data_IF_563249330044
#
_entry.id   IF_563249330044
#
_cell.length_a   1.000
_cell.length_b   1.000
_cell.length_c   1.000
_cell.angle_alpha   90.00
_cell.angle_beta   90.00
_cell.angle_gamma   90.00
#
_symmetry.space_group_name_H-M   'P 1'
#
loop_
_entity.id
_entity.type
_entity.pdbx_description
1 polymer ?
#
# COMPACT_ATOMS: atom_id res chain seq x y z
N UNK A 1 -10.03 -30.88 -11.82
CA UNK A 1 -9.69 -29.52 -10.48
C UNK A 1 -8.78 -29.12 -11.18
N UNK A 2 -8.56 -27.35 -11.72
CA UNK A 2 -7.52 -27.17 -11.93
C UNK A 2 -6.40 -27.67 -10.80
N UNK A 3 -5.16 -27.39 -10.74
CA UNK A 3 -3.86 -27.82 -9.84
C UNK A 3 -3.51 -26.78 -9.81
N UNK A 4 -3.44 -26.11 -8.58
CA UNK A 4 -3.42 -25.17 -7.66
C UNK A 4 -1.65 -24.45 -7.96
N UNK A 5 -1.58 -23.29 -8.59
CA UNK A 5 -0.31 -22.56 -9.04
C UNK A 5 0.11 -22.73 -7.39
N UNK A 6 1.56 -23.43 -6.88
CA UNK A 6 1.89 -23.16 -6.07
C UNK A 6 3.19 -22.58 -6.09
N UNK A 7 4.35 -22.01 -6.73
CA UNK A 7 5.26 -21.26 -7.00
C UNK A 7 4.45 -19.73 -7.81
N UNK A 8 5.07 -19.22 -6.63
CA UNK A 8 5.11 -17.49 -7.23
C UNK A 8 6.20 -16.91 -7.91
N UNK A 9 7.31 -17.61 -8.12
CA UNK A 9 8.45 -17.33 -8.88
C UNK A 9 8.32 -17.65 -10.46
N UNK A 10 6.43 -18.70 -10.87
CA UNK A 10 6.04 -19.06 -11.83
C UNK A 10 5.18 -18.45 -12.38
N UNK A 11 5.11 -17.58 -11.53
CA UNK A 11 3.94 -16.28 -12.17
C UNK A 11 4.69 -15.07 -13.29
N UNK A 12 4.13 -14.78 -14.16
CA UNK A 12 4.35 -13.35 -15.16
C UNK A 12 4.09 -12.62 -14.75
N UNK A 13 4.19 -11.62 -15.50
CA UNK A 13 4.08 -9.94 -14.88
C UNK A 13 2.16 -9.99 -14.96
N UNK A 14 1.93 -9.98 -16.32
CA UNK A 14 0.61 -9.65 -16.46
C UNK A 14 -0.54 -10.45 -15.64
N UNK A 15 0.36 -11.99 -15.12
CA UNK A 15 -0.20 -12.99 -13.90
C UNK A 15 -0.42 -12.06 -12.73
N UNK A 16 0.74 -11.82 -12.50
CA UNK A 16 0.94 -11.07 -10.93
C UNK A 16 0.49 -9.98 -10.85
N UNK A 17 0.05 -8.96 -11.79
CA UNK A 17 -1.06 -8.09 -12.09
C UNK A 17 -2.59 -8.63 -12.02
N UNK A 18 -2.59 -9.54 -12.49
CA UNK A 18 -4.53 -10.43 -12.72
C UNK A 18 -4.55 -10.51 -11.17
N UNK A 19 -3.52 -11.61 -10.76
CA UNK A 19 -3.99 -11.77 -9.46
C UNK A 19 -3.72 -10.81 -8.28
N UNK A 20 -3.54 -9.64 -8.27
CA UNK A 20 -3.50 -8.40 -7.36
C UNK A 20 -5.28 -7.84 -7.93
N UNK A 21 -5.38 -7.53 -8.90
CA UNK A 21 -6.62 -6.95 -9.27
C UNK A 21 -7.62 -7.68 -9.18
N UNK A 22 -7.58 -9.08 -8.98
CA UNK A 22 -8.82 -10.18 -8.30
C UNK A 22 -8.87 -9.97 -7.02
N UNK A 23 -7.46 -9.77 -5.94
CA UNK A 23 -7.33 -10.00 -4.93
C UNK A 23 -7.83 -8.63 -4.37
N UNK A 24 -7.74 -7.26 -5.01
CA UNK A 24 -8.29 -6.03 -4.16
C UNK A 24 -9.44 -5.67 -4.30
N UNK A 25 -10.02 -6.24 -5.02
CA UNK A 25 -11.74 -6.41 -4.83
C UNK A 25 -12.45 -5.58 -5.99
N UNK A 26 -13.60 -5.47 -6.43
CA UNK A 26 -14.13 -4.42 -7.74
C UNK A 26 -14.10 -3.18 -7.63
N UNK A 27 -14.49 -2.86 -6.53
CA UNK A 27 -13.86 -1.25 -6.15
C UNK A 27 -12.53 -0.68 -6.72
N UNK A 28 -11.36 -1.12 -5.61
CA UNK A 28 -10.14 -0.73 -6.29
C UNK A 28 -10.00 -1.15 -7.64
N UNK A 29 -9.89 -2.07 -8.16
CA UNK A 29 -9.97 -2.78 -9.21
C UNK A 29 -10.71 -1.51 -10.66
N UNK A 30 -11.51 -1.60 -10.13
CA UNK A 30 -12.81 -0.18 -11.22
C UNK A 30 -11.84 1.06 -11.22
N UNK A 31 -11.03 1.95 -10.03
CA UNK A 31 -10.88 3.02 -10.36
C UNK A 31 -9.03 2.70 -10.92
N UNK A 32 -8.85 1.42 -10.89
CA UNK A 32 -7.43 1.31 -11.87
C UNK A 32 -7.66 1.01 -13.38
N UNK A 33 -8.56 0.09 -13.71
CA UNK A 33 -8.74 0.07 -14.89
C UNK A 33 -9.67 1.52 -15.28
N UNK A 34 -9.87 2.27 -14.64
CA UNK A 34 -10.39 3.51 -15.88
C UNK A 34 -9.13 4.51 -16.16
N UNK A 35 -7.76 3.85 -15.52
CA UNK A 35 -6.72 4.56 -15.82
C UNK A 35 -5.92 4.14 -16.85
N UNK A 36 -6.21 2.96 -17.45
CA UNK A 36 -5.69 1.94 -18.67
C UNK A 36 -6.64 2.26 -19.57
N UNK A 37 -6.08 2.14 -20.82
CA UNK A 37 -6.10 2.13 -22.44
C UNK A 37 -7.14 0.38 -22.60
N UNK A 38 -7.54 0.38 -23.45
CA UNK A 38 -8.66 -0.85 -24.38
C UNK A 38 -7.42 -1.88 -24.36
N UNK A 39 -6.36 -1.92 -24.69
CA UNK A 39 -5.56 -2.73 -25.02
C UNK A 39 -4.95 -3.39 -23.59
N UNK A 40 -4.39 -2.50 -22.75
CA UNK A 40 -4.16 -3.23 -21.53
C UNK A 40 -4.92 -3.61 -20.53
N UNK A 41 -6.29 -3.24 -20.53
CA UNK A 41 -7.71 -3.79 -20.18
C UNK A 41 -8.11 -5.22 -20.76
N UNK A 42 -7.60 -5.41 -22.02
CA UNK A 42 -7.86 -6.51 -23.07
C UNK A 42 -6.83 -7.61 -22.41
N UNK A 43 -5.68 -7.22 -22.35
CA UNK A 43 -4.93 -7.93 -22.31
C UNK A 43 -4.38 -8.61 -20.52
N UNK A 44 -5.03 -7.56 -19.72
CA UNK A 44 -5.77 -8.07 -17.89
C UNK A 44 -5.93 -8.83 -17.95
N UNK A 45 -7.29 -8.63 -18.84
CA UNK A 45 -8.54 -9.70 -18.75
C UNK A 45 -8.78 -10.87 -19.28
N UNK A 46 -7.28 -11.00 -20.12
CA UNK A 46 -7.12 -12.23 -20.41
C UNK A 46 -6.02 -13.08 -19.51
N UNK A 47 -5.17 -12.20 -18.67
CA UNK A 47 -4.42 -12.85 -18.04
C UNK A 47 -5.45 -13.18 -16.49
N UNK A 48 -6.28 -12.62 -16.17
CA UNK A 48 -7.19 -13.17 -14.83
C UNK A 48 -8.15 -13.81 -15.57
N UNK A 49 -8.63 -13.86 -16.74
CA UNK A 49 -9.34 -15.77 -17.23
C UNK A 49 -8.47 -16.77 -17.25
N UNK A 50 -7.63 -16.62 -17.39
CA UNK A 50 -6.45 -17.91 -17.78
C UNK A 50 -5.67 -18.11 -15.98
N UNK A 51 -5.96 -17.21 -15.34
CA UNK A 51 -5.14 -17.27 -14.03
C UNK A 51 -5.39 -18.89 -13.31
N UNK A 52 -6.86 -19.26 -13.23
CA UNK A 52 -7.19 -20.48 -13.11
C UNK A 52 -6.82 -20.43 -11.15
N UNK A 53 -6.72 -21.33 -10.22
CA UNK A 53 -6.59 -21.66 -8.95
C UNK A 53 -5.15 -20.87 -8.20
N UNK A 54 -4.75 -20.07 -7.37
CA UNK A 54 -4.41 -19.48 -6.58
C UNK A 54 -3.82 -19.67 -5.82
N UNK A 55 -2.89 -20.58 -4.58
CA UNK A 55 -2.78 -20.83 -3.31
C UNK A 55 -2.76 -19.46 -2.58
N UNK A 56 -3.62 -19.32 -1.33
CA UNK A 56 -3.81 -18.16 -0.35
C UNK A 56 -2.10 -17.32 -0.48
N UNK A 57 -1.16 -18.31 0.08
CA UNK A 57 0.49 -18.33 -0.03
C UNK A 57 1.03 -17.71 -0.98
N UNK A 58 0.82 -17.74 -2.44
CA UNK A 58 0.70 -17.07 -3.14
C UNK A 58 0.60 -15.66 -3.39
N UNK A 59 -0.90 -15.49 -3.04
CA UNK A 59 -1.39 -14.16 -2.94
C UNK A 59 -0.84 -13.25 -1.78
N UNK A 60 -0.78 -13.35 -0.67
CA UNK A 60 0.04 -12.87 0.17
C UNK A 60 1.76 -12.52 0.10
N UNK A 61 2.12 -13.63 -0.41
CA UNK A 61 3.42 -13.18 -1.16
C UNK A 61 3.66 -12.16 -1.82
N UNK A 62 2.37 -11.93 -3.01
CA UNK A 62 2.78 -10.92 -3.70
C UNK A 62 1.74 -9.70 -2.82
N UNK A 63 1.34 -9.87 -1.99
CA UNK A 63 1.44 -8.37 -1.12
C UNK A 63 2.27 -7.66 -0.63
N UNK A 64 3.28 -8.73 0.12
CA UNK A 64 4.71 -8.52 0.81
C UNK A 64 5.34 -8.16 -0.36
N UNK A 65 5.77 -8.38 -1.65
CA UNK A 65 6.56 -8.35 -2.12
C UNK A 65 6.35 -6.66 -3.23
N UNK A 66 4.37 -6.57 -3.13
CA UNK A 66 3.83 -5.22 -3.20
C UNK A 66 4.50 -4.21 -2.73
N UNK A 67 4.05 -4.09 -0.64
CA UNK A 67 4.09 -3.36 0.04
C UNK A 67 5.72 -3.13 -0.24
N UNK A 68 6.53 -4.14 -0.03
CA UNK A 68 8.46 -3.59 0.02
C UNK A 68 8.64 -2.61 -1.30
N UNK A 69 7.70 -2.99 -2.31
CA UNK A 69 8.49 -1.90 -3.50
C UNK A 69 7.88 -0.76 -3.27
N UNK A 70 6.44 -0.68 -2.77
CA UNK A 70 5.94 0.71 -2.53
C UNK A 70 6.68 0.86 -1.63
N UNK A 71 7.19 0.25 -0.35
CA UNK A 71 8.51 0.86 0.63
C UNK A 71 9.51 1.40 0.33
N UNK A 72 9.84 0.81 -1.05
CA UNK A 72 11.38 1.23 -1.94
C UNK A 72 10.96 2.56 -2.45
N UNK A 73 9.99 3.53 -2.23
CA UNK A 73 9.84 4.93 -2.53
C UNK A 73 10.94 5.81 -1.27
N UNK A 74 11.40 4.88 -0.52
CA UNK A 74 12.27 5.59 0.41
C UNK A 74 11.77 5.60 1.74
N UNK A 75 12.46 4.88 2.74
CA UNK A 75 12.63 4.98 4.44
C UNK A 75 11.89 6.40 4.72
N UNK A 76 10.18 6.03 5.18
CA UNK A 76 9.67 7.00 5.66
C UNK A 76 10.57 7.76 6.71
N UNK A 77 11.46 8.98 6.88
CA UNK A 77 11.59 9.62 8.66
C UNK A 77 10.39 10.21 8.68
N UNK A 78 9.70 9.85 10.01
CA UNK A 78 8.86 10.89 10.96
C UNK A 78 10.01 11.74 11.63
N UNK A 79 8.85 12.82 11.06
CA UNK A 79 10.20 13.85 11.73
C UNK A 79 8.75 15.01 12.42
N UNK A 80 8.72 15.99 13.09
CA UNK A 80 7.67 17.06 13.44
C UNK A 80 6.83 17.09 12.50
N UNK A 81 7.86 18.06 11.27
CA UNK A 81 6.94 18.45 9.48
C UNK A 81 6.46 17.30 9.15
N UNK A 82 6.78 16.12 9.17
CA UNK A 82 5.34 15.06 8.56
C UNK A 82 4.94 14.51 9.21
N UNK A 83 4.71 14.59 10.60
CA UNK A 83 3.63 14.19 11.19
C UNK A 83 2.49 15.58 11.19
N UNK A 84 3.05 17.00 11.04
CA UNK A 84 2.28 17.60 11.00
C UNK A 84 1.84 17.77 9.33
N UNK A 85 2.13 17.65 8.48
CA UNK A 85 1.53 17.27 7.42
C UNK A 85 0.64 16.51 7.13
N UNK A 86 0.71 15.20 7.56
CA UNK A 86 -0.18 14.12 7.26
C UNK A 86 -1.55 14.71 8.22
N UNK A 87 -1.42 15.04 9.40
CA UNK A 87 -2.66 15.46 10.29
C UNK A 87 -3.17 16.82 9.42
N UNK A 88 -2.79 17.83 9.10
CA UNK A 88 -3.34 18.67 8.19
C UNK A 88 -4.48 18.22 7.13
N UNK A 89 -3.75 17.35 6.08
CA UNK A 89 -4.56 16.07 5.46
C UNK A 89 -5.86 15.70 5.60
N UNK A 90 -6.22 15.60 7.15
CA UNK A 90 -7.07 14.58 7.75
C UNK A 90 -8.12 15.69 8.81
N UNK A 91 -7.76 16.36 9.28
CA UNK A 91 -7.77 17.09 10.34
C UNK A 91 -8.12 18.49 10.27
N UNK A 92 -9.23 19.06 11.09
CA UNK A 92 -8.99 20.76 11.09
C UNK A 92 -8.15 21.52 11.45
N UNK A 93 -7.79 22.79 11.30
CA UNK A 93 -6.14 23.46 11.44
C UNK A 93 -6.43 23.49 13.19
N UNK A 94 -7.40 23.70 13.64
CA UNK A 94 -7.70 23.90 15.64
C UNK A 94 -7.13 22.69 16.06
N UNK A 95 -7.66 21.09 15.11
CA UNK A 95 -7.17 19.82 16.08
C UNK A 95 -5.71 19.50 15.93
N UNK A 96 -5.16 20.00 14.56
CA UNK A 96 -3.74 19.89 14.37
C UNK A 96 -2.90 20.54 15.37
N UNK A 97 -3.46 22.19 15.67
CA UNK A 97 -2.53 22.96 16.44
C UNK A 97 -2.57 22.09 17.77
N UNK A 98 -3.77 21.86 18.61
CA UNK A 98 -3.71 21.07 20.04
C UNK A 98 -2.82 20.09 19.93
N UNK A 99 -3.08 19.17 18.89
CA UNK A 99 -2.15 17.74 18.87
C UNK A 99 -0.80 18.35 19.06
N UNK A 100 -0.31 18.87 18.21
CA UNK A 100 1.13 19.07 18.07
C UNK A 100 1.58 19.69 18.75
N UNK A 101 1.19 20.97 19.30
CA UNK A 101 1.27 21.71 20.81
C UNK A 101 1.51 20.52 22.37
N UNK A 102 0.75 19.45 21.99
CA UNK A 102 0.95 18.40 22.93
C UNK A 102 2.28 17.65 22.89
N UNK A 103 2.06 17.41 21.75
CA UNK A 103 3.35 16.63 21.11
C UNK A 103 4.79 17.29 21.69
N UNK A 104 4.99 18.64 21.53
CA UNK A 104 5.47 19.27 21.87
C UNK A 104 6.43 19.70 23.06
N UNK A 105 5.23 19.21 24.22
CA UNK A 105 5.26 18.90 25.62
C UNK A 105 5.78 20.07 26.20
N UNK A 106 6.72 20.53 27.50
CA UNK A 106 6.73 21.23 27.80
C UNK A 106 8.55 20.89 27.82
N UNK A 107 8.84 21.57 26.45
CA UNK A 107 9.84 21.64 25.83
C UNK A 107 10.53 23.24 26.39
N UNK A 108 11.10 22.99 27.87
CA UNK A 108 12.29 23.85 28.50
C UNK A 108 12.55 22.90 30.13
N UNK A 109 12.20 21.76 30.26
CA UNK A 109 12.45 21.25 31.72
C UNK A 109 13.11 19.90 31.09
N UNK A 110 14.36 19.37 30.51
CA UNK A 110 15.14 18.35 31.17
C UNK A 110 15.02 18.51 32.16
N UNK A 111 14.36 17.87 32.82
CA UNK A 111 14.30 17.27 34.23
C UNK A 111 15.62 16.36 34.95
N UNK A 112 16.35 16.34 33.81
CA UNK A 112 17.68 15.27 33.94
C UNK A 112 19.17 15.92 33.92
N UNK A 113 19.41 17.37 33.87
CA UNK A 113 20.53 17.82 34.23
C UNK A 113 20.49 18.02 35.68
N UNK A 114 19.72 17.76 36.60
CA UNK A 114 20.07 18.47 37.95
C UNK A 114 20.35 17.19 38.88
N UNK A 115 20.69 16.24 38.42
CA UNK A 115 21.38 15.33 38.85
C UNK A 115 22.60 15.20 38.86
#
# INVERSE_FOLDING_TARGET
MARAKDDYRSLSGPQRAAAFMLSIGPTQSGTLFERMDDEEIRELSQAMSSLGSLSSSIVERLFVEFADQLSGAGGLVGSHSSTERLLTGALSEDRVNAIMEEMRGPAGRTMWDKL
#
